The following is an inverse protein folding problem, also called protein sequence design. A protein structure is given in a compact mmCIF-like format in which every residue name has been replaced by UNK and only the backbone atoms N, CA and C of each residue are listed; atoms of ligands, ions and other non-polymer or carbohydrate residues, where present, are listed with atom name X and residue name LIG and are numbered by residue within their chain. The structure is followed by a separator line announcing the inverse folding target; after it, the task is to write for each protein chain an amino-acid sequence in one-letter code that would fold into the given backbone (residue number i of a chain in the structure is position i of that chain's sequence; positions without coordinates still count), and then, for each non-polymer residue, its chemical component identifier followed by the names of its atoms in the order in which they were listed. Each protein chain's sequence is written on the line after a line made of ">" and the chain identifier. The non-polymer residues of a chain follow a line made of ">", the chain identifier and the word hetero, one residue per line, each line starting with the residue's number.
data_IF_823737284565
#
_entry.id   IF_823737284565
#
_cell.length_a   1.000
_cell.length_b   1.000
_cell.length_c   1.000
_cell.angle_alpha   90.00
_cell.angle_beta   90.00
_cell.angle_gamma   90.00
#
_symmetry.space_group_name_H-M   'P 1'
#
loop_
_entity.id
_entity.type
_entity.pdbx_description
1 polymer ?
#
# COMPACT_ATOMS: atom_id res chain seq x y z
N UNK A 1 13.84 20.60 -4.80
CA UNK A 1 12.49 20.57 -5.16
C UNK A 1 12.09 19.60 -5.14
N UNK A 2 10.86 19.57 -4.22
CA UNK A 2 9.88 18.02 -3.47
C UNK A 2 9.07 18.09 -4.77
N UNK A 3 8.32 17.24 -5.87
CA UNK A 3 7.62 17.33 -6.75
C UNK A 3 6.33 16.97 -5.42
N UNK A 4 5.49 18.33 -5.72
CA UNK A 4 4.09 18.10 -4.81
C UNK A 4 3.26 17.64 -5.94
N UNK A 5 2.80 16.34 -5.92
CA UNK A 5 1.75 15.71 -6.26
C UNK A 5 0.74 16.51 -6.85
N UNK A 6 -0.32 16.48 -8.27
CA UNK A 6 -0.88 16.96 -8.59
C UNK A 6 -2.54 16.28 -7.62
N UNK A 7 -3.30 17.12 -7.44
CA UNK A 7 -4.64 16.94 -6.53
C UNK A 7 -5.46 15.89 -7.06
N UNK A 8 -5.41 15.99 -8.65
CA UNK A 8 -6.00 14.76 -9.16
C UNK A 8 -4.86 13.39 -8.89
N UNK A 9 -3.63 13.35 -8.56
CA UNK A 9 -2.53 12.24 -8.28
C UNK A 9 -3.31 11.98 -7.02
N UNK A 10 -3.25 12.83 -6.23
CA UNK A 10 -3.39 12.51 -4.54
C UNK A 10 -5.00 11.61 -4.26
N UNK A 11 -6.06 12.63 -5.20
CA UNK A 11 -7.25 12.08 -5.51
C UNK A 11 -7.36 10.99 -5.64
N UNK A 12 -6.68 10.38 -6.14
CA UNK A 12 -6.51 8.58 -6.68
C UNK A 12 -5.77 7.88 -6.11
N UNK A 13 -5.05 8.09 -4.79
CA UNK A 13 -4.56 7.34 -3.89
C UNK A 13 -5.29 7.05 -2.55
N UNK A 14 -6.48 8.32 -2.77
CA UNK A 14 -7.92 8.10 -1.65
C UNK A 14 -8.66 7.03 -2.09
N UNK A 15 -8.74 7.54 -3.74
CA UNK A 15 -10.05 6.37 -3.72
C UNK A 15 -9.54 4.64 -3.64
N UNK A 16 -8.33 4.41 -3.55
CA UNK A 16 -7.21 2.91 -3.29
C UNK A 16 -7.60 2.25 -2.37
N UNK A 17 -7.89 2.67 -1.19
CA UNK A 17 -7.95 2.68 -0.04
C UNK A 17 -9.29 1.62 0.69
N UNK A 18 -8.94 0.42 0.67
CA UNK A 18 -9.75 -0.40 1.26
C UNK A 18 -10.43 -0.49 2.79
N UNK A 19 -11.76 -0.59 2.64
CA UNK A 19 -12.30 -0.25 3.74
C UNK A 19 -12.02 -1.51 5.04
N UNK A 20 -12.75 -0.91 5.90
CA UNK A 20 -13.01 -2.37 7.06
C UNK A 20 -14.19 -3.18 6.87
N UNK A 21 -14.10 -4.48 7.65
CA UNK A 21 -15.12 -5.60 7.42
C UNK A 21 -16.31 -5.12 7.74
N UNK A 22 -16.61 -4.12 8.83
CA UNK A 22 -17.80 -3.79 9.06
C UNK A 22 -17.74 -2.70 8.83
N UNK A 23 -17.36 -1.95 7.68
CA UNK A 23 -17.55 0.05 7.58
C UNK A 23 -18.73 -0.03 7.28
N UNK A 24 -19.52 1.13 7.76
CA UNK A 24 -20.64 1.51 7.59
C UNK A 24 -20.20 3.05 6.51
N UNK A 25 -21.30 2.78 5.88
CA UNK A 25 -21.66 4.42 4.89
C UNK A 25 -22.03 5.93 6.28
N UNK A 26 -21.02 6.28 5.43
CA UNK A 26 -20.74 7.60 6.16
C UNK A 26 -21.99 8.78 6.06
N UNK A 27 -22.26 9.53 6.54
CA UNK A 27 -23.27 10.68 6.18
C UNK A 27 -22.29 11.55 5.25
N UNK A 28 -22.75 11.56 4.04
CA UNK A 28 -21.99 12.33 2.43
C UNK A 28 -22.46 13.96 2.76
N UNK A 29 -23.35 14.33 3.82
CA UNK A 29 -23.18 15.72 3.83
C UNK A 29 -22.53 16.00 4.83
N UNK A 30 -22.46 15.83 5.97
CA UNK A 30 -21.98 16.18 7.15
C UNK A 30 -20.22 15.51 6.95
N UNK A 31 -20.10 14.82 6.14
CA UNK A 31 -18.09 14.39 5.77
C UNK A 31 -18.52 14.71 4.14
N UNK A 32 -17.77 15.54 3.72
CA UNK A 32 -18.35 15.56 1.87
C UNK A 32 -16.42 14.84 1.40
N UNK A 33 -15.99 14.49 2.51
CA UNK A 33 -14.17 14.13 2.23
C UNK A 33 -14.28 12.90 2.24
N UNK A 34 -15.39 11.89 2.72
CA UNK A 34 -15.30 10.69 3.21
C UNK A 34 -16.13 10.10 1.46
N UNK A 35 -16.47 11.13 0.93
CA UNK A 35 -17.39 10.26 -0.34
C UNK A 35 -16.51 9.15 -1.04
N UNK A 36 -14.83 9.35 -1.60
CA UNK A 36 -14.00 8.39 -1.79
C UNK A 36 -13.83 6.86 -1.02
N UNK A 37 -14.14 7.06 0.17
CA UNK A 37 -14.30 5.79 1.23
C UNK A 37 -15.51 4.90 1.21
N UNK A 38 -16.91 6.23 0.90
CA UNK A 38 -18.49 5.63 0.44
C UNK A 38 -18.26 4.77 -0.62
N UNK A 39 -17.91 5.37 -1.80
CA UNK A 39 -17.97 4.87 -3.25
C UNK A 39 -17.30 3.71 -3.25
N UNK A 40 -15.77 3.26 -2.56
CA UNK A 40 -15.19 1.81 -2.34
C UNK A 40 -16.32 1.34 -1.40
N UNK A 41 -16.45 1.72 -0.39
CA UNK A 41 -17.76 0.52 -0.17
C UNK A 41 -18.88 0.41 -0.90
N UNK A 42 -19.53 1.18 -1.72
CA UNK A 42 -20.55 0.61 -2.31
C UNK A 42 -20.31 0.06 -3.51
N UNK A 43 -19.16 0.59 -4.37
CA UNK A 43 -18.13 -1.15 -4.65
C UNK A 43 -18.25 -2.26 -4.79
N UNK A 44 -17.78 -2.48 -3.28
CA UNK A 44 -17.50 -3.43 -2.61
C UNK A 44 -18.46 -4.17 -2.62
N UNK A 45 -19.78 -3.54 -1.90
CA UNK A 45 -21.13 -4.37 -1.22
C UNK A 45 -22.03 -4.58 -2.86
N UNK A 46 -21.78 -3.85 -4.05
CA UNK A 46 -22.13 -4.29 -5.20
C UNK A 46 -21.51 -5.48 -5.92
N UNK A 47 -20.06 -6.19 -5.53
CA UNK A 47 -19.29 -6.97 -5.81
C UNK A 47 -19.90 -8.15 -4.74
N UNK A 48 -20.38 -8.20 -3.88
CA UNK A 48 -20.71 -8.86 -2.77
C UNK A 48 -20.20 -8.59 -1.38
N UNK A 49 -21.08 -9.21 -0.48
CA UNK A 49 -20.47 -9.17 1.33
C UNK A 49 -19.56 -9.80 1.40
N UNK A 50 -19.05 -10.70 0.76
CA UNK A 50 -17.86 -12.05 0.98
C UNK A 50 -16.50 -11.46 0.67
N UNK A 51 -15.36 -11.99 1.29
CA UNK A 51 -14.25 -11.75 1.71
C UNK A 51 -13.72 -12.00 0.02
N UNK A 52 -14.21 -12.26 -1.08
CA UNK A 52 -13.73 -12.60 -2.46
C UNK A 52 -14.45 -11.87 -3.02
N UNK A 53 -15.66 -11.18 -2.85
CA UNK A 53 -16.02 -9.73 -3.45
C UNK A 53 -15.08 -8.70 -3.11
N UNK A 54 -14.30 -8.83 -2.21
CA UNK A 54 -13.11 -7.39 -1.51
C UNK A 54 -12.07 -8.17 -2.19
N UNK A 55 -11.55 -9.22 -2.20
CA UNK A 55 -10.53 -10.16 -3.11
C UNK A 55 -10.46 -9.78 -4.08
N UNK A 56 -11.32 -9.66 -5.49
CA UNK A 56 -11.84 -8.94 -6.29
C UNK A 56 -11.64 -7.66 -6.62
N UNK A 57 -13.01 -7.25 -5.77
CA UNK A 57 -12.25 -5.68 -5.33
C UNK A 57 -10.77 -4.94 -5.52
N UNK A 58 -10.19 -5.36 -4.87
CA UNK A 58 -8.35 -5.30 -4.33
C UNK A 58 -7.74 -5.57 -5.65
N UNK A 59 -7.94 -6.26 -6.56
CA UNK A 59 -7.80 -7.09 -8.01
C UNK A 59 -7.87 -5.79 -9.03
N UNK A 60 -8.96 -5.68 -8.90
CA UNK A 60 -10.02 -4.63 -10.14
C UNK A 60 -9.16 -3.30 -9.60
N UNK A 61 -8.73 -2.41 -8.82
CA UNK A 61 -8.56 -1.39 -8.23
C UNK A 61 -7.14 -1.64 -8.03
N UNK A 62 -6.13 -2.69 -8.16
CA UNK A 62 -4.69 -2.91 -8.71
C UNK A 62 -4.33 -2.12 -6.80
N UNK A 63 -4.81 -2.43 -5.88
CA UNK A 63 -4.50 -2.61 -4.59
C UNK A 63 -3.15 -3.84 -4.05
N UNK A 64 -2.98 -4.21 -4.56
CA UNK A 64 -1.44 -5.13 -4.82
C UNK A 64 -0.55 -4.20 -4.65
N UNK A 65 0.06 -3.73 -5.49
CA UNK A 65 0.92 -2.79 -5.47
C UNK A 65 1.39 -1.76 -4.51
N UNK A 66 0.31 -1.02 -3.36
CA UNK A 66 0.65 -0.35 -2.55
C UNK A 66 0.32 -1.68 -1.59
N UNK A 67 -0.29 -2.66 -1.38
CA UNK A 67 0.42 -3.39 -0.23
C UNK A 67 1.64 -4.15 -0.35
N UNK A 68 2.18 -4.61 -1.57
CA UNK A 68 3.67 -4.49 -1.48
C UNK A 68 4.71 -3.40 -1.29
N UNK A 69 4.40 -2.10 -1.90
CA UNK A 69 5.39 -0.97 -0.93
C UNK A 69 5.36 -0.74 0.58
N UNK A 70 3.65 -1.08 0.72
CA UNK A 70 3.59 -0.59 2.57
C UNK A 70 4.76 -1.86 3.20
N UNK A 71 4.70 -3.41 2.90
CA UNK A 71 5.19 -4.46 3.27
C UNK A 71 7.14 -4.23 2.85
N UNK A 72 7.58 -3.78 1.92
CA UNK A 72 9.03 -3.22 1.48
C UNK A 72 9.20 -2.39 2.49
N UNK A 73 8.74 -1.40 2.71
CA UNK A 73 8.90 -0.15 3.71
C UNK A 73 8.76 -0.73 5.16
N UNK A 74 7.73 -1.44 5.43
CA UNK A 74 7.43 -2.18 7.09
C UNK A 74 9.04 -2.83 7.12
N UNK A 75 9.54 -3.73 6.14
CA UNK A 75 10.26 -4.70 6.18
C UNK A 75 11.84 -3.69 6.66
N UNK A 76 11.90 -2.70 5.63
CA UNK A 76 12.91 -1.50 5.42
C UNK A 76 13.26 -1.21 6.78
N UNK A 77 12.21 -1.06 7.27
CA UNK A 77 12.11 0.02 8.83
C UNK A 77 12.38 -0.88 9.78
N UNK A 78 11.90 -2.17 9.80
CA UNK A 78 12.21 -3.22 10.93
C UNK A 78 14.03 -3.38 10.72
N UNK A 79 14.67 -3.77 9.81
CA UNK A 79 16.24 -3.49 9.59
C UNK A 79 16.64 -2.66 9.80
N UNK A 80 16.42 -1.52 9.12
CA UNK A 80 17.58 -0.16 9.33
C UNK A 80 17.14 0.56 9.98
N UNK A 81 15.64 0.65 11.04
CA UNK A 81 15.41 1.66 11.98
C UNK A 81 14.42 2.69 11.11
N UNK A 82 13.55 3.17 11.77
CA UNK A 82 12.75 4.54 11.28
C UNK A 82 13.24 5.84 10.81
N UNK A 83 14.90 6.05 11.18
CA UNK A 83 15.35 6.74 10.66
C UNK A 83 16.66 7.02 9.82
N UNK A 84 17.31 8.07 9.21
CA UNK A 84 18.26 7.55 8.52
C UNK A 84 19.64 8.63 8.63
N UNK A 85 20.80 8.28 8.77
CA UNK A 85 21.64 8.45 9.97
C UNK A 85 22.63 9.55 9.31
N UNK A 86 22.99 9.62 8.05
CA UNK A 86 22.90 10.72 6.92
C UNK A 86 21.95 12.43 7.05
N UNK A 87 23.02 13.10 7.67
CA UNK A 87 22.29 14.82 7.83
C UNK A 87 21.97 15.77 6.60
N UNK A 88 22.78 15.26 5.14
CA UNK A 88 22.85 16.01 4.47
C UNK A 88 22.03 15.01 3.15
N UNK A 89 20.99 15.51 2.04
CA UNK A 89 20.14 14.76 1.50
C UNK A 89 20.97 13.87 0.24
N UNK A 90 22.05 14.41 0.01
CA UNK A 90 22.75 13.95 -0.99
C UNK A 90 23.12 11.96 -0.16
N UNK A 91 23.64 12.14 1.02
CA UNK A 91 23.92 11.44 1.72
C UNK A 91 23.14 10.79 2.15
N UNK A 92 21.55 10.68 2.30
CA UNK A 92 20.52 10.23 2.76
C UNK A 92 20.24 9.80 1.57
N UNK A 93 19.63 9.71 0.46
CA UNK A 93 19.76 9.13 -0.75
C UNK A 93 20.83 7.93 -1.03
N UNK A 94 22.16 8.24 -0.90
CA UNK A 94 22.99 6.95 -1.24
C UNK A 94 22.57 5.74 0.11
N UNK A 95 22.57 6.38 1.36
CA UNK A 95 21.96 5.74 2.41
C UNK A 95 21.21 4.57 1.87
N UNK A 96 19.67 5.37 1.73
CA UNK A 96 18.46 4.40 1.24
C UNK A 96 18.70 3.81 0.24
N UNK A 97 19.97 3.88 -0.57
CA UNK A 97 19.82 2.93 -1.68
C UNK A 97 20.90 2.28 -1.43
N UNK A 98 21.77 2.40 -0.68
CA UNK A 98 22.53 1.16 -0.46
C UNK A 98 21.62 0.12 0.44
N UNK A 99 20.94 0.67 1.61
CA UNK A 99 19.54 -0.21 2.38
C UNK A 99 18.71 -0.83 1.13
N UNK A 100 18.27 -0.80 0.46
CA UNK A 100 17.48 -1.35 -0.90
C UNK A 100 17.63 -2.32 -1.03
N UNK A 101 19.44 -1.72 -1.87
CA UNK A 101 19.73 -2.77 -2.48
C UNK A 101 20.68 -4.14 -1.23
N UNK A 102 20.84 -3.71 0.10
CA UNK A 102 21.28 -4.65 0.77
C UNK A 102 19.92 -5.57 0.95
N UNK A 103 18.61 -4.80 1.45
CA UNK A 103 17.12 -5.34 1.55
C UNK A 103 16.99 -6.49 0.35
N UNK A 104 16.86 -5.93 -0.73
CA UNK A 104 16.60 -6.97 -2.23
C UNK A 104 17.63 -7.69 -1.88
N UNK A 105 18.63 -8.05 -1.52
CA UNK A 105 19.76 -9.01 -1.59
C UNK A 105 19.42 -10.24 -0.40
N UNK A 106 18.91 -9.69 0.43
CA UNK A 106 18.89 -10.58 1.79
C UNK A 106 17.51 -11.16 1.67
N UNK A 107 16.14 -10.64 0.59
CA UNK A 107 15.17 -11.14 0.34
C UNK A 107 15.12 -12.45 -1.13
N UNK A 108 16.23 -12.29 -1.86
CA UNK A 108 17.02 -13.38 -2.79
C UNK A 108 17.58 -14.16 -2.19
N UNK A 109 18.25 -14.01 -0.78
CA UNK A 109 18.59 -15.25 -0.29
C UNK A 109 18.01 -15.94 0.76
N UNK A 110 16.76 -15.16 1.47
CA UNK A 110 15.98 -15.79 2.10
C UNK A 110 14.73 -16.73 1.71
N UNK A 111 14.10 -16.59 0.31
CA UNK A 111 13.28 -17.27 -0.18
C UNK A 111 13.38 -18.40 -0.58
N UNK A 112 11.86 -19.80 0.39
CA UNK A 112 12.68 -20.58 0.45
C UNK A 112 12.21 -21.06 -0.65
N UNK A 113 13.20 -21.63 -1.68
CA UNK A 113 12.33 -22.05 -3.32
C UNK A 113 11.38 -23.78 -2.95
N UNK A 114 10.22 -23.03 -2.92
CA UNK A 114 8.92 -24.23 -2.61
C UNK A 114 8.66 -24.93 -3.70
N UNK A 115 8.56 -25.84 -4.37
CA UNK A 115 7.96 -26.47 -5.25
C UNK A 115 6.30 -27.03 -4.70
N UNK A 116 5.13 -26.49 -5.36
CA UNK A 116 3.66 -26.66 -5.60
C UNK A 116 3.69 -28.29 -5.71
N UNK A 117 3.48 -29.16 -4.90
CA UNK A 117 3.26 -30.56 -5.00
C UNK A 117 1.57 -31.01 -4.68
N UNK A 118 0.98 -30.44 -5.89
CA UNK A 118 -0.30 -30.71 -5.76
C UNK A 118 -0.16 -31.96 -5.39
N UNK A 119 -1.11 -32.56 -4.58
CA UNK A 119 -1.63 -33.98 -3.33
C UNK A 119 -2.94 -34.10 -3.30
#
# INVERSE_FOLDING_TARGET
>A
MAKTFSQEEKQKWIDIIQTQKNAVLQNEEAKPWMQPRNNALKEIVGLGTDEDARTLWKKLKGYHRRSLAETAMFRFKALFGSSLKCRRMTYQKAEVLAKCLALNRMNSLGMPRGKWVYA
#
